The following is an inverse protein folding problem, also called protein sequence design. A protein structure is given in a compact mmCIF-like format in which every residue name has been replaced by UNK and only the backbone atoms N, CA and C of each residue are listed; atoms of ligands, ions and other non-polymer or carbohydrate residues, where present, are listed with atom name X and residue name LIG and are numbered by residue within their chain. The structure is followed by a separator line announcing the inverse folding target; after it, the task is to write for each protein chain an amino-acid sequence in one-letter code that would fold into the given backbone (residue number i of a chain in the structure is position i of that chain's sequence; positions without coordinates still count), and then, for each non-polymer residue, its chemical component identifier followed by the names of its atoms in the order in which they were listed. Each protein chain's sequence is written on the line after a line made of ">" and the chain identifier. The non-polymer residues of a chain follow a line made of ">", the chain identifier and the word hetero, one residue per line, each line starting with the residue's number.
data_IF_127569612904
#
_entry.id   IF_127569612904
#
_cell.length_a   1.000
_cell.length_b   1.000
_cell.length_c   1.000
_cell.angle_alpha   90.00
_cell.angle_beta   90.00
_cell.angle_gamma   90.00
#
_symmetry.space_group_name_H-M   'P 1'
#
loop_
_entity.id
_entity.type
_entity.pdbx_description
1 polymer ?
#
# COMPACT_ATOMS: atom_id res chain seq x y z
N UNK A 1 61.12 47.82 -87.87
CA UNK A 1 59.23 48.62 -87.05
C UNK A 1 58.72 47.52 -86.51
N UNK A 2 58.26 46.24 -87.22
CA UNK A 2 57.45 45.34 -87.22
C UNK A 2 57.44 44.59 -85.44
N UNK A 3 58.92 44.15 -85.58
CA UNK A 3 59.79 43.46 -84.38
C UNK A 3 59.41 44.28 -83.34
N UNK A 4 59.62 45.67 -83.38
CA UNK A 4 60.06 46.07 -82.02
C UNK A 4 58.77 46.91 -81.50
N UNK A 5 57.91 46.86 -82.61
CA UNK A 5 56.56 46.62 -81.87
C UNK A 5 55.22 45.71 -81.20
N UNK A 6 56.13 44.29 -81.74
CA UNK A 6 55.60 42.71 -81.15
C UNK A 6 56.25 43.18 -79.46
N UNK A 7 57.41 43.34 -79.36
CA UNK A 7 57.92 43.59 -78.33
C UNK A 7 57.58 44.33 -77.23
N UNK A 8 56.93 45.39 -77.20
CA UNK A 8 56.37 46.12 -76.54
C UNK A 8 55.06 45.90 -76.01
N UNK A 9 54.14 44.81 -77.21
CA UNK A 9 53.06 44.47 -77.08
C UNK A 9 52.96 43.52 -75.89
N UNK A 10 54.16 42.80 -76.12
CA UNK A 10 54.34 41.27 -75.39
C UNK A 10 54.93 41.94 -73.56
N UNK A 11 55.46 42.79 -73.69
CA UNK A 11 55.74 43.37 -72.43
C UNK A 11 54.70 44.11 -71.91
N UNK A 12 53.59 44.86 -72.57
CA UNK A 12 52.36 45.29 -72.12
C UNK A 12 51.87 44.35 -71.76
N UNK A 13 51.71 42.98 -72.65
CA UNK A 13 50.78 41.77 -72.39
C UNK A 13 50.77 41.26 -70.90
N UNK A 14 52.34 41.45 -70.39
CA UNK A 14 53.46 40.34 -69.82
C UNK A 14 52.80 41.26 -68.45
N UNK A 15 52.84 42.46 -68.19
CA UNK A 15 52.46 43.42 -67.27
C UNK A 15 51.49 43.46 -66.76
N UNK A 16 49.91 43.37 -67.90
CA UNK A 16 48.95 43.22 -67.70
C UNK A 16 48.35 42.37 -67.20
N UNK A 17 48.93 40.67 -67.34
CA UNK A 17 49.11 39.63 -66.63
C UNK A 17 49.63 39.47 -65.41
N UNK A 18 51.05 40.10 -65.16
CA UNK A 18 51.37 40.01 -63.74
C UNK A 18 50.47 41.15 -62.93
N UNK A 19 49.55 42.14 -63.05
CA UNK A 19 49.14 43.00 -62.72
C UNK A 19 47.38 42.44 -62.47
N UNK A 20 47.43 41.36 -63.23
CA UNK A 20 45.59 40.89 -63.17
C UNK A 20 46.14 39.55 -62.51
N UNK A 21 47.13 38.78 -61.74
CA UNK A 21 47.82 37.80 -61.09
C UNK A 21 47.67 38.53 -59.45
N UNK A 22 48.44 39.79 -59.49
CA UNK A 22 48.12 40.15 -58.13
C UNK A 22 46.96 40.78 -57.73
N UNK A 23 46.16 41.07 -58.40
CA UNK A 23 45.10 41.17 -58.41
C UNK A 23 43.60 40.00 -58.01
N UNK A 24 43.95 39.13 -58.46
CA UNK A 24 43.78 37.90 -58.44
C UNK A 24 43.99 37.23 -56.63
N UNK A 25 45.46 37.28 -56.65
CA UNK A 25 45.78 37.21 -54.84
C UNK A 25 45.31 37.64 -53.83
N UNK A 26 44.99 39.43 -54.38
CA UNK A 26 44.75 40.56 -53.14
C UNK A 26 42.97 40.18 -52.79
N UNK A 27 42.52 39.81 -53.90
CA UNK A 27 41.02 39.17 -53.72
C UNK A 27 40.85 37.34 -52.91
N UNK A 28 42.06 37.08 -53.08
CA UNK A 28 41.85 35.65 -52.44
C UNK A 28 42.09 35.69 -51.04
N UNK A 29 43.30 36.55 -51.16
CA UNK A 29 43.70 36.99 -49.65
C UNK A 29 42.49 37.74 -48.88
N UNK A 30 42.29 38.78 -49.23
CA UNK A 30 40.45 39.29 -48.83
C UNK A 30 39.66 38.51 -48.12
N UNK A 31 39.19 37.33 -49.21
CA UNK A 31 38.31 36.50 -49.19
C UNK A 31 38.57 35.61 -47.86
N UNK A 32 39.82 34.75 -47.75
CA UNK A 32 40.29 34.16 -46.95
C UNK A 32 40.02 34.94 -45.46
N UNK A 33 40.55 36.09 -45.51
CA UNK A 33 40.49 36.80 -44.49
C UNK A 33 39.31 37.07 -43.90
N UNK A 34 38.08 37.51 -44.45
CA UNK A 34 36.72 37.60 -44.51
C UNK A 34 36.26 36.12 -43.63
N UNK A 35 36.67 35.24 -44.38
CA UNK A 35 35.85 33.80 -43.84
C UNK A 35 36.41 33.52 -42.51
N UNK A 36 37.96 33.69 -42.55
CA UNK A 36 38.73 32.75 -41.15
C UNK A 36 38.67 34.14 -40.13
N UNK A 37 38.09 35.33 -40.31
CA UNK A 37 37.43 35.83 -39.16
C UNK A 37 36.12 35.96 -38.58
N UNK A 38 35.14 35.23 -39.57
CA UNK A 38 34.39 34.99 -39.50
C UNK A 38 33.98 33.70 -38.89
N UNK A 39 34.80 32.66 -38.95
CA UNK A 39 34.99 31.48 -38.15
C UNK A 39 35.14 31.29 -36.44
N UNK A 40 36.18 32.68 -36.46
CA UNK A 40 36.59 32.98 -35.15
C UNK A 40 35.45 33.56 -34.29
N UNK A 41 34.95 34.82 -34.81
CA UNK A 41 34.21 34.99 -34.37
C UNK A 41 33.14 33.94 -33.74
N UNK A 42 32.34 33.69 -34.82
CA UNK A 42 31.07 32.55 -34.58
C UNK A 42 31.85 31.41 -33.39
N UNK A 43 33.31 31.12 -33.67
CA UNK A 43 33.76 30.31 -32.33
C UNK A 43 33.56 30.84 -31.14
N UNK A 44 34.06 31.82 -30.92
CA UNK A 44 34.34 32.64 -30.06
C UNK A 44 33.09 32.91 -29.24
N UNK A 45 31.80 33.25 -30.43
CA UNK A 45 30.52 33.23 -29.69
C UNK A 45 29.67 32.17 -29.62
N UNK A 46 30.18 30.83 -30.00
CA UNK A 46 29.65 29.69 -29.62
C UNK A 46 30.27 29.56 -28.13
N UNK A 47 31.60 29.67 -27.44
CA UNK A 47 32.10 29.60 -26.51
C UNK A 47 31.24 29.94 -25.34
N UNK A 48 31.10 31.47 -25.99
CA UNK A 48 30.83 32.48 -24.59
C UNK A 48 29.35 31.60 -24.57
N UNK A 49 28.33 30.96 -25.26
CA UNK A 49 27.18 30.54 -25.37
C UNK A 49 26.89 29.15 -24.60
N UNK A 50 27.96 28.65 -24.69
CA UNK A 50 28.64 27.75 -23.83
C UNK A 50 28.61 27.79 -22.44
N UNK A 51 29.52 28.85 -22.15
CA UNK A 51 30.11 29.14 -20.58
C UNK A 51 28.92 30.28 -20.12
N UNK A 52 28.17 30.78 -20.74
CA UNK A 52 26.84 31.82 -20.45
C UNK A 52 25.77 30.90 -19.26
N UNK A 53 25.86 31.15 -18.14
CA UNK A 53 24.75 31.01 -17.44
C UNK A 53 23.39 31.28 -17.30
N UNK A 54 23.28 31.95 -18.55
CA UNK A 54 22.03 32.85 -18.65
C UNK A 54 22.04 32.61 -20.15
N UNK A 55 22.70 31.97 -20.66
CA UNK A 55 22.68 31.96 -22.11
C UNK A 55 20.91 31.05 -22.50
N UNK A 56 21.02 31.51 -24.17
CA UNK A 56 19.64 30.88 -24.85
C UNK A 56 19.64 29.15 -25.46
N UNK A 57 19.47 28.40 -24.94
CA UNK A 57 19.93 27.18 -24.94
C UNK A 57 19.30 26.88 -26.60
N UNK A 58 18.12 27.44 -26.79
CA UNK A 58 17.57 27.40 -28.16
C UNK A 58 18.24 27.80 -29.56
N UNK A 59 19.48 28.26 -28.99
CA UNK A 59 20.78 29.08 -29.91
C UNK A 59 21.40 27.68 -29.97
N UNK A 60 21.78 26.52 -29.52
CA UNK A 60 22.84 25.90 -29.66
C UNK A 60 23.03 25.11 -31.17
N UNK A 61 22.01 25.09 -31.75
CA UNK A 61 21.60 24.40 -32.56
C UNK A 61 21.81 25.30 -33.74
N UNK A 62 21.40 26.10 -34.21
CA UNK A 62 21.06 27.34 -34.85
C UNK A 62 22.54 27.79 -34.95
N UNK A 63 23.48 28.02 -34.07
CA UNK A 63 24.76 28.38 -33.83
C UNK A 63 26.31 27.72 -34.77
N UNK A 64 25.34 25.69 -34.29
CA UNK A 64 25.85 25.01 -35.10
C UNK A 64 26.02 24.76 -36.42
N UNK A 65 24.64 24.75 -36.99
CA UNK A 65 24.46 24.75 -38.69
C UNK A 65 25.24 26.45 -39.07
N UNK A 66 24.94 27.66 -38.66
CA UNK A 66 25.72 28.44 -39.11
C UNK A 66 27.15 28.25 -39.07
N UNK A 67 28.37 27.84 -38.24
CA UNK A 67 29.25 27.04 -37.73
C UNK A 67 29.62 26.02 -39.22
N UNK A 68 28.90 24.91 -39.22
CA UNK A 68 28.99 24.42 -40.54
C UNK A 68 28.83 24.93 -42.26
N UNK A 69 27.85 25.95 -42.04
CA UNK A 69 28.16 26.29 -43.59
C UNK A 69 29.32 27.23 -43.85
N UNK A 70 29.35 27.95 -42.51
CA UNK A 70 30.81 28.97 -42.87
C UNK A 70 32.13 27.80 -42.61
N UNK A 71 32.24 26.72 -41.91
CA UNK A 71 33.20 25.83 -42.42
C UNK A 71 33.40 24.88 -44.04
N UNK A 72 31.92 24.79 -44.35
CA UNK A 72 32.14 24.55 -45.87
C UNK A 72 32.50 25.21 -46.88
N UNK A 73 32.24 26.95 -46.84
CA UNK A 73 32.72 27.89 -47.76
C UNK A 73 34.51 27.92 -47.02
N UNK A 74 34.86 27.63 -45.72
CA UNK A 74 36.18 27.73 -46.00
C UNK A 74 37.25 26.77 -46.73
N UNK A 75 36.32 25.13 -46.76
CA UNK A 75 36.83 23.92 -47.45
C UNK A 75 37.03 24.65 -49.11
N UNK A 76 35.45 25.11 -49.26
CA UNK A 76 36.10 25.69 -50.95
C UNK A 76 36.87 26.61 -51.15
N UNK A 77 36.84 27.37 -50.19
CA UNK A 77 38.52 28.30 -50.68
C UNK A 77 39.41 28.07 -50.58
N UNK A 78 39.56 26.86 -49.96
CA UNK A 78 41.00 25.57 -49.69
C UNK A 78 41.02 24.91 -50.91
N UNK A 79 40.09 24.59 -51.04
CA UNK A 79 40.22 23.36 -52.72
C UNK A 79 40.76 24.54 -53.96
N UNK A 80 40.54 25.89 -53.52
CA UNK A 80 40.65 26.70 -54.96
C UNK A 80 42.15 27.47 -55.14
N UNK A 81 42.36 27.87 -53.42
CA UNK A 81 43.85 28.54 -53.49
C UNK A 81 45.15 27.76 -53.56
N UNK A 82 45.68 28.12 -53.90
CA UNK A 82 47.67 27.71 -54.24
C UNK A 82 48.16 27.19 -52.89
N UNK A 83 48.33 26.61 -52.27
CA UNK A 83 49.14 26.04 -51.17
C UNK A 83 49.90 26.28 -50.56
N UNK A 84 50.76 27.25 -51.20
CA UNK A 84 51.79 28.33 -51.00
C UNK A 84 51.62 29.59 -50.40
N UNK A 85 50.25 30.06 -50.37
CA UNK A 85 49.18 31.07 -50.25
C UNK A 85 49.50 30.95 -48.79
N UNK A 86 50.54 32.17 -47.25
CA UNK A 86 50.89 33.06 -46.22
C UNK A 86 49.18 33.00 -45.68
N UNK A 87 48.02 33.06 -46.24
CA UNK A 87 47.01 33.26 -45.57
C UNK A 87 46.30 32.08 -45.00
N UNK A 88 46.51 30.63 -46.09
CA UNK A 88 46.40 29.56 -45.83
C UNK A 88 46.02 29.06 -44.33
N UNK A 89 47.65 29.32 -43.69
CA UNK A 89 47.72 28.72 -42.37
C UNK A 89 46.54 29.57 -41.36
N UNK A 90 45.93 30.59 -41.61
CA UNK A 90 45.06 31.23 -40.10
C UNK A 90 44.13 30.58 -40.54
N UNK A 91 43.66 30.54 -41.74
CA UNK A 91 42.08 29.85 -42.04
C UNK A 91 42.01 28.22 -41.77
N UNK A 92 43.47 27.59 -41.89
CA UNK A 92 43.07 26.11 -42.15
C UNK A 92 43.30 25.90 -39.63
N UNK A 93 44.14 27.11 -39.04
CA UNK A 93 43.96 27.13 -37.49
C UNK A 93 42.13 27.39 -36.80
N UNK A 94 41.96 28.35 -38.09
CA UNK A 94 40.10 28.79 -37.55
C UNK A 94 39.26 27.86 -37.86
N UNK A 95 39.71 26.86 -38.98
CA UNK A 95 38.71 25.59 -39.82
C UNK A 95 38.65 25.13 -38.56
N UNK A 96 40.06 24.16 -37.94
CA UNK A 96 40.28 23.45 -37.34
C UNK A 96 39.80 23.65 -35.85
N UNK A 97 39.31 24.59 -35.55
CA UNK A 97 38.72 25.53 -34.39
C UNK A 97 37.29 25.06 -34.46
N UNK A 98 36.96 25.58 -35.45
CA UNK A 98 35.27 25.39 -35.57
C UNK A 98 34.56 23.90 -36.09
N UNK A 99 35.03 23.41 -36.89
CA UNK A 99 35.44 21.67 -37.08
C UNK A 99 35.06 20.75 -35.39
N UNK A 100 35.69 21.32 -34.37
CA UNK A 100 36.31 20.64 -33.05
C UNK A 100 35.12 21.71 -32.44
N UNK A 101 34.54 22.44 -32.96
CA UNK A 101 32.90 23.11 -31.16
C UNK A 101 31.82 22.59 -32.28
N UNK A 102 31.93 22.66 -33.57
CA UNK A 102 30.28 21.97 -34.30
C UNK A 102 30.15 20.70 -33.33
N UNK A 103 30.68 19.80 -32.94
CA UNK A 103 30.09 18.53 -32.36
C UNK A 103 29.66 18.93 -31.29
N UNK A 104 30.71 19.89 -30.37
CA UNK A 104 30.01 19.80 -28.66
C UNK A 104 28.55 20.78 -29.16
N UNK A 105 28.32 21.95 -30.09
CA UNK A 105 27.06 22.41 -29.76
C UNK A 105 26.03 21.47 -30.29
N UNK A 106 26.06 20.40 -31.45
CA UNK A 106 25.48 19.55 -31.45
C UNK A 106 25.10 18.75 -30.26
N UNK A 107 25.68 18.00 -29.79
CA UNK A 107 25.62 17.46 -28.38
C UNK A 107 24.74 18.40 -27.07
N UNK A 108 25.23 19.50 -27.50
CA UNK A 108 24.24 20.40 -26.49
C UNK A 108 22.90 20.46 -26.32
N UNK A 109 22.91 20.66 -27.88
CA UNK A 109 21.52 21.36 -28.01
C UNK A 109 20.73 19.82 -28.14
N UNK A 110 21.16 18.43 -28.76
CA UNK A 110 20.38 17.20 -28.07
C UNK A 110 20.36 17.09 -26.47
N UNK A 111 21.21 17.92 -26.15
CA UNK A 111 20.85 17.42 -24.49
C UNK A 111 19.40 18.79 -24.28
N UNK A 112 19.92 19.41 -24.83
CA UNK A 112 18.60 20.37 -24.75
C UNK A 112 17.40 20.01 -25.02
N UNK A 113 17.05 19.24 -26.44
CA UNK A 113 16.07 19.05 -26.98
C UNK A 113 15.23 18.09 -25.89
N UNK A 114 16.33 17.09 -25.70
CA UNK A 114 15.69 15.75 -24.34
C UNK A 114 15.19 16.01 -23.49
N UNK A 115 16.23 17.36 -22.29
CA UNK A 115 15.13 18.12 -21.48
C UNK A 115 14.08 18.75 -21.34
N UNK A 116 13.96 19.20 -22.36
CA UNK A 116 12.49 20.20 -23.36
C UNK A 116 11.51 19.10 -23.20
N UNK A 117 11.76 17.96 -23.98
CA UNK A 117 10.68 16.91 -24.08
C UNK A 117 10.45 16.29 -22.66
N UNK A 118 11.27 15.62 -22.33
CA UNK A 118 11.09 15.13 -20.32
C UNK A 118 10.27 16.16 -19.89
N UNK A 119 10.84 17.37 -19.91
CA UNK A 119 9.84 18.54 -19.22
C UNK A 119 8.46 18.54 -19.66
N UNK A 120 8.11 18.95 -20.81
CA UNK A 120 6.93 19.00 -21.03
C UNK A 120 6.13 17.75 -21.33
N UNK A 121 6.73 16.71 -20.96
CA UNK A 121 5.58 15.69 -21.08
C UNK A 121 5.55 15.00 -19.56
N UNK A 122 6.50 15.54 -18.31
CA UNK A 122 6.42 15.38 -17.15
C UNK A 122 5.23 16.29 -17.11
N UNK A 123 5.32 18.05 -16.85
CA UNK A 123 4.94 19.00 -16.65
C UNK A 123 2.82 18.35 -17.17
N UNK A 124 2.69 18.38 -18.38
CA UNK A 124 1.27 17.84 -18.70
C UNK A 124 1.07 16.78 -17.65
N UNK A 125 1.75 15.67 -17.38
CA UNK A 125 1.71 14.59 -16.55
C UNK A 125 1.18 15.06 -14.75
N UNK A 126 1.72 15.48 -14.26
CA UNK A 126 1.66 16.81 -13.15
C UNK A 126 0.52 17.39 -13.34
N UNK A 127 0.47 18.08 -14.34
CA UNK A 127 -1.04 19.31 -14.25
C UNK A 127 -2.51 18.06 -14.36
N UNK A 128 -2.25 16.82 -14.93
CA UNK A 128 -3.22 15.84 -15.31
C UNK A 128 -3.33 15.21 -13.85
N UNK A 129 -2.78 14.92 -12.81
CA UNK A 129 -2.91 14.19 -11.68
C UNK A 129 -3.39 15.37 -10.66
N UNK A 130 -2.53 16.51 -10.82
CA UNK A 130 -3.21 17.72 -9.64
C UNK A 130 -4.61 17.95 -10.22
N UNK A 131 -5.23 17.71 -11.32
CA UNK A 131 -6.39 18.29 -11.50
C UNK A 131 -7.26 16.89 -11.52
N UNK A 132 -7.02 16.22 -11.17
CA UNK A 132 -7.69 14.84 -10.82
C UNK A 132 -7.65 14.42 -8.99
N UNK A 133 -6.56 14.84 -8.60
CA UNK A 133 -6.83 15.46 -7.07
C UNK A 133 -7.49 16.60 -6.55
N UNK A 134 -6.96 17.52 -6.82
CA UNK A 134 -7.93 19.00 -6.88
C UNK A 134 -9.48 18.49 -6.49
N UNK A 135 -10.19 17.51 -7.65
CA UNK A 135 -11.35 17.24 -7.45
C UNK A 135 -11.84 16.31 -6.02
N UNK A 136 -10.95 15.16 -5.52
CA UNK A 136 -11.09 14.97 -4.48
C UNK A 136 -10.90 16.02 -3.01
N UNK A 137 -10.36 16.86 -3.19
CA UNK A 137 -9.71 17.76 -2.05
C UNK A 137 -10.65 18.90 -1.91
N UNK A 138 -11.22 19.02 -3.47
CA UNK A 138 -12.80 20.10 -3.11
C UNK A 138 -14.46 19.99 -2.92
N UNK A 139 -14.67 18.56 -2.78
CA UNK A 139 -15.33 17.75 -2.78
C UNK A 139 -16.12 18.25 -1.79
N UNK A 140 -17.31 18.25 -1.21
CA UNK A 140 -17.58 19.10 -0.15
C UNK A 140 -19.29 17.81 -0.08
N UNK A 141 -19.34 16.58 -0.70
CA UNK A 141 -20.68 15.53 -0.21
C UNK A 141 -19.68 14.37 -0.49
N UNK A 142 -20.34 13.86 0.39
CA UNK A 142 -20.01 12.32 0.99
C UNK A 142 -20.87 11.39 -0.04
N UNK A 143 -19.91 9.89 -0.18
CA UNK A 143 -20.30 9.06 -1.51
C UNK A 143 -20.49 7.84 -0.49
N UNK A 144 -21.73 6.95 -1.37
CA UNK A 144 -21.71 5.70 -1.36
C UNK A 144 -20.45 4.38 -1.51
N UNK A 145 -20.26 3.74 -0.51
CA UNK A 145 -19.42 2.93 -0.17
C UNK A 145 -19.04 2.13 -1.40
N UNK A 146 -19.62 1.54 -2.81
CA UNK A 146 -19.65 1.35 -4.07
C UNK A 146 -18.82 2.22 -4.73
N UNK A 147 -19.34 3.34 -4.98
CA UNK A 147 -18.87 4.42 -5.61
C UNK A 147 -17.35 5.09 -5.09
N UNK A 148 -16.89 4.43 -3.76
CA UNK A 148 -15.93 4.69 -3.08
C UNK A 148 -15.07 4.20 -3.41
N UNK A 149 -15.70 2.86 -3.66
CA UNK A 149 -14.44 1.37 -3.73
C UNK A 149 -13.84 1.61 -5.51
N UNK A 150 -14.69 2.04 -6.54
CA UNK A 150 -14.47 2.66 -7.72
C UNK A 150 -13.30 3.62 -7.95
N UNK A 151 -14.00 4.86 -7.13
CA UNK A 151 -12.89 5.50 -6.75
C UNK A 151 -11.22 5.57 -6.37
N UNK A 152 -11.28 4.16 -5.63
CA UNK A 152 -9.98 3.87 -5.38
C UNK A 152 -8.96 3.31 -5.85
N UNK A 153 -10.39 2.41 -6.90
CA UNK A 153 -9.65 1.82 -7.78
C UNK A 153 -8.82 3.01 -9.19
N UNK A 154 -9.52 3.64 -9.26
CA UNK A 154 -8.30 4.82 -10.04
C UNK A 154 -8.21 5.44 -9.80
N UNK A 155 -7.68 5.70 -8.25
CA UNK A 155 -6.45 6.33 -7.98
C UNK A 155 -5.57 5.32 -7.96
N UNK A 156 -5.85 4.13 -8.30
CA UNK A 156 -4.56 2.63 -8.13
C UNK A 156 -4.12 3.24 -9.07
N UNK A 157 -4.48 3.48 -10.34
CA UNK A 157 -4.59 3.55 -11.55
C UNK A 157 -3.53 4.90 -11.74
N UNK A 158 -3.91 5.83 -11.06
CA UNK A 158 -2.90 7.10 -10.79
C UNK A 158 -1.38 6.78 -10.50
N UNK A 159 -1.69 5.94 -9.69
CA UNK A 159 0.25 5.60 -8.70
C UNK A 159 1.19 5.61 -10.06
N UNK A 160 0.52 4.88 -11.17
CA UNK A 160 1.39 4.98 -12.30
C UNK A 160 1.97 5.92 -13.07
N UNK A 161 1.30 7.22 -13.01
CA UNK A 161 1.65 8.67 -13.07
C UNK A 161 2.60 9.29 -12.16
N UNK A 162 2.17 9.05 -10.91
CA UNK A 162 3.33 9.50 -9.55
C UNK A 162 4.41 8.62 -9.86
N UNK A 163 4.69 7.39 -10.14
CA UNK A 163 5.99 6.91 -11.16
C UNK A 163 6.41 7.34 -11.92
N UNK A 164 5.87 7.58 -12.98
CA UNK A 164 6.47 8.45 -13.80
C UNK A 164 7.05 9.59 -13.58
N UNK A 165 6.28 10.38 -12.93
CA UNK A 165 6.70 11.79 -12.30
C UNK A 165 8.44 11.51 -11.67
N UNK A 166 8.28 10.56 -11.15
CA UNK A 166 9.38 10.33 -10.18
C UNK A 166 10.93 9.70 -10.44
N UNK A 167 10.55 9.13 -12.28
CA UNK A 167 11.15 8.64 -12.97
C UNK A 167 11.85 9.79 -13.79
N UNK A 168 10.94 11.08 -14.28
CA UNK A 168 10.87 12.03 -15.36
C UNK A 168 11.95 13.19 -14.23
N UNK A 169 11.70 13.42 -13.15
CA UNK A 169 12.64 13.97 -11.94
C UNK A 169 13.87 13.39 -11.84
N UNK A 170 14.36 12.54 -11.79
CA UNK A 170 15.82 11.89 -12.42
C UNK A 170 16.23 12.13 -13.54
N UNK A 171 15.58 11.67 -14.63
CA UNK A 171 16.09 12.04 -15.89
C UNK A 171 16.48 14.16 -16.12
N UNK A 172 15.49 14.71 -15.61
CA UNK A 172 15.94 16.00 -15.83
C UNK A 172 16.89 15.97 -15.00
N UNK A 173 16.69 15.99 -13.43
CA UNK A 173 18.02 16.33 -13.07
C UNK A 173 19.64 15.95 -13.70
N UNK A 174 19.69 14.36 -14.36
CA UNK A 174 21.06 14.02 -14.97
C UNK A 174 21.06 15.05 -15.85
N UNK A 175 19.80 15.51 -17.00
CA UNK A 175 19.75 16.04 -17.85
C UNK A 175 20.61 17.81 -17.62
N UNK A 176 19.85 18.69 -16.83
CA UNK A 176 20.51 19.41 -15.91
C UNK A 176 21.83 19.52 -15.30
N UNK A 177 22.79 18.21 -15.13
CA UNK A 177 23.93 18.28 -14.76
C UNK A 177 24.52 18.61 -16.02
N UNK A 178 24.24 17.75 -17.57
CA UNK A 178 24.59 17.94 -18.99
C UNK A 178 24.72 19.24 -19.40
N UNK A 179 23.64 20.25 -18.95
CA UNK A 179 23.54 21.47 -19.11
C UNK A 179 24.12 22.33 -18.40
N UNK A 180 25.12 22.42 -17.45
CA UNK A 180 25.52 23.14 -16.66
C UNK A 180 26.24 24.24 -17.54
N UNK A 181 26.48 25.64 -17.47
CA UNK A 181 25.79 26.31 -16.20
C UNK A 181 24.71 26.59 -16.29
N UNK A 182 23.89 26.27 -17.13
CA UNK A 182 22.62 27.35 -16.92
C UNK A 182 21.40 27.16 -15.63
N UNK A 183 21.52 28.61 -14.97
CA UNK A 183 20.92 28.47 -14.18
C UNK A 183 19.59 28.34 -13.90
N UNK A 184 18.63 28.69 -14.97
CA UNK A 184 17.17 28.65 -15.16
C UNK A 184 16.70 26.88 -15.12
N UNK A 185 17.73 26.05 -15.94
CA UNK A 185 17.48 24.51 -15.99
C UNK A 185 17.05 24.36 -14.51
N UNK A 186 18.38 24.29 -13.56
CA UNK A 186 18.59 23.86 -12.39
C UNK A 186 17.29 24.34 -11.70
N UNK A 187 16.92 25.81 -11.90
CA UNK A 187 15.93 26.22 -11.17
C UNK A 187 14.45 25.60 -11.30
N UNK A 188 14.43 25.34 -12.65
CA UNK A 188 13.17 24.81 -13.20
C UNK A 188 12.76 23.12 -12.88
N UNK A 189 14.16 22.74 -12.39
CA UNK A 189 13.59 21.13 -12.31
C UNK A 189 13.60 20.85 -10.48
N UNK A 190 14.49 22.11 -9.75
CA UNK A 190 14.29 22.89 -8.58
C UNK A 190 12.16 22.78 -8.32
N UNK A 191 11.44 23.27 -8.90
CA UNK A 191 10.34 23.90 -9.10
C UNK A 191 9.43 22.60 -9.24
N UNK A 192 10.40 21.84 -10.41
CA UNK A 192 8.96 20.69 -10.79
C UNK A 192 9.37 19.35 -9.43
N UNK A 193 10.36 19.24 -8.98
CA UNK A 193 10.48 18.29 -7.73
C UNK A 193 9.32 18.94 -6.79
N UNK A 194 9.60 20.27 -6.40
CA UNK A 194 9.09 20.64 -4.75
C UNK A 194 7.12 20.35 -5.47
N UNK A 195 6.71 20.61 -6.76
CA UNK A 195 5.37 20.12 -6.96
C UNK A 195 5.18 19.15 -7.66
N UNK A 196 6.02 18.17 -7.34
CA UNK A 196 6.14 16.45 -7.80
C UNK A 196 5.87 16.40 -6.37
N UNK A 197 6.84 16.18 -5.84
CA UNK A 197 6.83 15.98 -4.08
C UNK A 197 5.33 16.24 -3.23
N UNK A 198 4.74 17.30 -3.38
CA UNK A 198 3.58 17.97 -3.19
C UNK A 198 2.60 17.37 -3.34
N UNK A 199 2.44 17.11 -4.61
CA UNK A 199 1.28 16.14 -5.68
C UNK A 199 1.38 14.45 -5.32
N UNK A 200 2.81 13.86 -4.81
CA UNK A 200 2.60 13.07 -4.30
C UNK A 200 1.97 12.92 -2.74
N UNK A 201 2.44 13.56 -2.28
CA UNK A 201 1.82 13.51 -0.50
C UNK A 201 0.10 13.49 -0.72
N UNK A 202 -0.29 14.68 -1.44
CA UNK A 202 -1.63 14.93 -1.51
C UNK A 202 -2.37 13.42 -1.96
N UNK A 203 -1.95 12.62 -2.91
CA UNK A 203 -2.14 11.44 -3.40
C UNK A 203 -1.94 10.44 -2.64
N UNK A 204 -0.93 10.40 -1.71
CA UNK A 204 -1.27 9.26 -0.58
C UNK A 204 -2.30 9.62 0.93
N UNK A 205 -1.73 11.00 0.85
CA UNK A 205 -2.81 11.43 1.92
C UNK A 205 -4.41 11.44 1.30
N UNK A 206 -4.99 11.51 0.32
CA UNK A 206 -6.25 11.29 -0.18
C UNK A 206 -6.83 9.47 -0.23
N UNK A 207 -5.69 8.68 -0.75
CA UNK A 207 -5.85 7.20 -1.18
C UNK A 207 -5.93 6.91 0.13
N UNK A 208 -5.24 6.67 1.33
CA UNK A 208 -5.02 6.07 2.93
C UNK A 208 -6.31 6.65 3.06
N UNK A 209 -6.60 8.05 3.35
CA UNK A 209 -8.31 8.73 3.93
C UNK A 209 -9.23 7.97 3.39
N UNK A 210 -9.29 7.78 2.02
CA UNK A 210 -10.41 6.78 1.34
C UNK A 210 -10.15 5.36 1.65
N UNK A 211 -9.76 4.79 1.40
CA UNK A 211 -9.03 3.53 1.69
C UNK A 211 -9.52 3.14 3.15
N UNK A 212 -9.40 3.89 4.20
CA UNK A 212 -9.33 3.70 5.69
C UNK A 212 -10.97 3.79 5.63
N UNK A 213 -10.97 4.83 5.10
CA UNK A 213 -12.89 4.89 5.34
C UNK A 213 -14.25 3.91 4.64
N UNK A 214 -13.38 3.29 3.38
CA UNK A 214 -13.91 2.49 2.45
C UNK A 214 -14.07 0.97 3.84
N UNK A 215 -12.36 0.85 4.50
CA UNK A 215 -12.55 -0.30 5.15
C UNK A 215 -13.25 -0.33 6.44
N UNK A 216 -13.25 0.53 7.33
CA UNK A 216 -14.28 1.16 8.41
C UNK A 216 -15.56 1.28 7.88
N UNK A 217 -15.97 1.20 6.98
CA UNK A 217 -17.63 1.12 6.44
C UNK A 217 -17.88 -0.29 5.87
N UNK A 218 -17.26 -0.53 5.39
CA UNK A 218 -17.15 -2.57 4.68
C UNK A 218 -17.27 -3.19 6.26
N UNK A 219 -16.17 -2.90 6.82
CA UNK A 219 -16.20 -4.06 8.15
C UNK A 219 -17.49 -3.46 8.95
N UNK A 220 -17.74 -2.79 9.46
CA UNK A 220 -18.95 -2.18 9.83
C UNK A 220 -20.03 -3.13 9.51
N UNK A 221 -20.88 -2.83 7.82
CA UNK A 221 -21.35 -3.32 7.30
C UNK A 221 -21.69 -5.28 7.43
N UNK A 222 -20.47 -5.59 7.23
CA UNK A 222 -20.38 -7.50 7.86
C UNK A 222 -20.40 -7.68 9.39
N UNK A 223 -20.35 -6.53 10.08
CA UNK A 223 -20.90 -6.88 11.73
C UNK A 223 -22.39 -6.79 11.65
N UNK A 224 -22.93 -5.42 11.01
CA UNK A 224 -24.37 -5.57 11.47
C UNK A 224 -25.01 -6.35 10.33
N UNK A 225 -24.31 -7.20 9.20
CA UNK A 225 -25.11 -8.25 8.63
C UNK A 225 -24.74 -9.57 9.71
N UNK A 226 -23.74 -10.06 10.30
CA UNK A 226 -23.56 -10.95 11.43
C UNK A 226 -24.62 -10.67 12.27
N UNK A 227 -24.48 -9.60 13.49
CA UNK A 227 -25.87 -9.38 13.90
C UNK A 227 -27.14 -9.63 13.94
N UNK A 228 -27.54 -8.75 12.35
CA UNK A 228 -28.77 -9.20 11.73
C UNK A 228 -29.16 -10.98 12.06
N UNK A 229 -28.17 -11.41 11.12
CA UNK A 229 -28.67 -13.00 11.40
C UNK A 229 -28.70 -13.61 12.42
N UNK A 230 -27.94 -13.49 13.40
CA UNK A 230 -28.01 -14.05 15.23
C UNK A 230 -29.29 -12.95 15.30
N UNK A 231 -29.54 -11.72 15.34
CA UNK A 231 -31.23 -11.47 15.61
C UNK A 231 -31.87 -12.34 15.42
N UNK A 232 -31.95 -12.34 14.15
CA UNK A 232 -32.85 -13.59 13.28
C UNK A 232 -33.05 -14.70 13.69
N UNK A 233 -32.23 -15.47 14.01
CA UNK A 233 -32.39 -16.70 14.71
C UNK A 233 -32.64 -16.81 15.89
N UNK A 234 -31.96 -15.97 16.98
CA UNK A 234 -32.72 -16.01 18.24
C UNK A 234 -34.05 -15.52 17.85
N UNK A 235 -34.40 -14.73 17.51
CA UNK A 235 -35.93 -14.57 17.01
C UNK A 235 -36.84 -15.99 16.91
N UNK A 236 -35.98 -16.94 16.01
CA UNK A 236 -36.77 -17.82 15.34
C UNK A 236 -36.78 -19.00 16.53
N UNK A 237 -35.79 -19.19 16.97
CA UNK A 237 -35.66 -20.16 18.61
C UNK A 237 -36.42 -19.49 19.36
N UNK A 238 -37.23 -18.67 20.19
CA UNK A 238 -37.82 -17.94 21.11
C UNK A 238 -39.38 -17.90 20.65
N UNK A 239 -39.54 -18.37 19.02
CA UNK A 239 -40.45 -18.70 18.99
C UNK A 239 -40.89 -20.60 18.65
N UNK A 240 -40.05 -21.33 18.65
CA UNK A 240 -40.02 -22.79 18.56
C UNK A 240 -40.64 -23.14 20.11
N UNK A 241 -41.32 -24.28 20.11
CA UNK A 241 -42.16 -24.41 21.21
C UNK A 241 -40.82 -25.37 21.93
N UNK A 242 -40.19 -26.31 21.58
CA UNK A 242 -39.05 -27.45 22.22
C UNK A 242 -38.61 -26.35 22.83
N UNK A 243 -38.37 -27.34 24.06
CA UNK A 243 -37.57 -27.00 25.35
C UNK A 243 -36.83 -25.14 25.94
N UNK A 244 -38.09 -24.67 26.25
CA UNK A 244 -38.23 -23.44 26.53
C UNK A 244 -37.35 -23.34 27.87
N UNK A 245 -37.20 -24.01 28.07
CA UNK A 245 -36.58 -23.42 29.50
C UNK A 245 -35.36 -23.20 29.79
N UNK A 246 -34.56 -23.75 29.38
CA UNK A 246 -32.47 -24.47 29.64
C UNK A 246 -32.09 -23.01 28.95
N UNK A 247 -32.65 -22.83 27.80
CA UNK A 247 -32.06 -21.77 26.34
C UNK A 247 -32.53 -20.22 27.03
N UNK A 248 -33.35 -19.88 27.51
CA UNK A 248 -33.93 -18.28 27.76
C UNK A 248 -32.75 -17.55 28.68
N UNK A 249 -32.07 -18.24 29.46
CA UNK A 249 -30.86 -17.42 30.19
C UNK A 249 -29.62 -17.42 29.18
N UNK A 250 -29.36 -18.55 28.35
CA UNK A 250 -28.54 -18.29 27.44
C UNK A 250 -29.27 -16.93 25.86
N UNK A 251 -29.81 -17.13 25.82
CA UNK A 251 -30.70 -16.05 24.80
C UNK A 251 -30.61 -14.54 25.40
N UNK A 252 -31.17 -14.81 26.94
CA UNK A 252 -30.80 -13.29 27.38
C UNK A 252 -29.72 -12.70 27.45
N UNK A 253 -28.54 -13.72 28.36
CA UNK A 253 -27.02 -13.27 27.94
C UNK A 253 -26.48 -13.13 26.65
N UNK A 254 -26.76 -13.49 25.51
CA UNK A 254 -26.73 -13.24 24.00
C UNK A 254 -27.18 -11.89 23.41
N UNK A 255 -28.33 -11.83 23.84
CA UNK A 255 -29.12 -10.63 23.44
C UNK A 255 -28.28 -8.77 24.03
N UNK A 256 -27.80 -9.34 25.94
CA UNK A 256 -27.50 -8.09 26.09
C UNK A 256 -26.16 -8.39 25.98
N UNK A 257 -25.44 -9.13 25.22
CA UNK A 257 -23.95 -8.85 24.69
C UNK A 257 -23.85 -8.23 23.20
N UNK A 258 -25.06 -8.52 22.55
CA UNK A 258 -25.62 -7.94 21.19
C UNK A 258 -25.38 -6.49 21.09
N UNK A 259 -26.61 -6.42 22.60
CA UNK A 259 -26.78 -4.26 22.86
C UNK A 259 -25.62 -3.89 23.01
N UNK A 260 -24.64 -4.67 23.82
CA UNK A 260 -23.69 -3.71 24.34
C UNK A 260 -22.32 -3.68 22.67
N UNK A 261 -22.67 -4.91 22.19
CA UNK A 261 -21.84 -4.39 20.86
C UNK A 261 -22.20 -3.18 19.66
N UNK A 262 -23.80 -3.46 19.95
CA UNK A 262 -24.11 -1.92 19.26
C UNK A 262 -23.91 -0.95 19.53
N UNK A 263 -23.99 -0.61 20.80
CA UNK A 263 -23.66 0.51 21.59
C UNK A 263 -22.44 0.98 21.24
N UNK A 264 -21.47 -0.11 21.59
CA UNK A 264 -19.57 0.46 21.17
C UNK A 264 -19.37 0.59 19.56
N UNK A 265 -20.37 0.16 18.56
CA UNK A 265 -20.50 0.46 17.25
C UNK A 265 -21.27 1.42 16.82
N UNK A 266 -21.97 2.04 18.09
CA UNK A 266 -23.28 3.67 17.44
C UNK A 266 -21.71 4.22 18.01
N UNK A 267 -21.21 4.26 18.84
CA UNK A 267 -20.14 5.56 19.63
C UNK A 267 -19.05 5.29 18.63
N UNK A 268 -18.47 4.33 18.33
CA UNK A 268 -17.53 4.37 16.61
C UNK A 268 -17.87 4.89 15.77
N UNK A 269 -18.93 4.80 14.94
CA UNK A 269 -19.66 5.65 14.22
C UNK A 269 -19.69 6.90 14.29
N UNK A 270 -20.79 7.67 15.46
CA UNK A 270 -20.35 8.52 15.94
C UNK A 270 -19.03 9.35 16.44
N UNK A 271 -18.12 8.83 16.42
CA UNK A 271 -16.77 9.65 16.05
C UNK A 271 -16.34 9.60 14.73
N UNK A 272 -16.56 8.82 14.27
CA UNK A 272 -16.06 8.65 12.72
C UNK A 272 -16.74 9.40 11.56
N UNK A 273 -18.25 9.84 11.47
CA UNK A 273 -18.74 10.97 11.36
C UNK A 273 -18.15 12.59 11.39
N UNK A 274 -17.79 12.97 12.73
CA UNK A 274 -17.28 14.00 12.74
C UNK A 274 -15.73 13.90 11.34
N UNK A 275 -14.87 12.92 11.19
CA UNK A 275 -14.10 13.63 10.44
C UNK A 275 -14.03 12.66 9.02
N UNK A 276 -15.44 12.17 8.61
CA UNK A 276 -15.41 11.76 7.34
C UNK A 276 -15.60 12.55 6.50
N UNK A 277 -14.55 12.49 5.26
CA UNK A 277 -14.08 13.32 4.05
C UNK A 277 -15.05 12.79 2.94
N UNK A 278 -15.11 11.29 2.66
CA UNK A 278 -15.60 10.58 1.55
C UNK A 278 -16.50 10.14 1.21
N UNK A 279 -16.60 8.66 2.09
CA UNK A 279 -17.78 7.84 2.10
C UNK A 279 -18.35 8.27 3.31
N UNK A 280 -19.94 7.82 2.46
CA UNK A 280 -21.15 7.95 3.60
C UNK A 280 -21.50 7.16 3.99
N UNK A 281 -21.80 7.26 5.71
CA UNK A 281 -22.38 6.01 6.35
C UNK A 281 -23.96 5.73 6.00
N UNK A 282 -23.77 4.62 5.61
CA UNK A 282 -24.95 4.04 5.24
C UNK A 282 -25.60 3.39 6.23
N UNK A 283 -25.09 2.88 7.46
CA UNK A 283 -24.78 1.94 8.54
C UNK A 283 -25.71 2.60 9.89
N UNK A 284 -25.45 3.81 10.20
CA UNK A 284 -26.33 4.44 11.19
C UNK A 284 -27.97 4.49 11.48
N UNK A 285 -28.35 4.38 10.22
CA UNK A 285 -29.70 4.08 10.78
C UNK A 285 -30.10 2.65 10.72
N UNK A 286 -29.38 2.00 10.05
CA UNK A 286 -29.22 0.12 10.23
C UNK A 286 -28.81 -0.14 11.60
N UNK A 287 -27.79 0.44 12.35
CA UNK A 287 -27.35 -0.18 13.82
C UNK A 287 -28.44 0.20 14.84
N UNK A 288 -29.67 1.95 14.67
CA UNK A 288 -30.74 2.34 15.32
C UNK A 288 -30.96 1.18 15.25
N UNK A 289 -32.19 0.78 13.70
CA UNK A 289 -32.98 -0.67 14.03
C UNK A 289 -32.46 -1.87 14.40
N UNK A 290 -31.10 -2.44 14.53
CA UNK A 290 -31.24 -3.07 15.22
C UNK A 290 -30.86 -2.92 16.88
N UNK A 291 -30.70 -1.90 17.36
CA UNK A 291 -30.45 -1.77 18.70
C UNK A 291 -32.02 -1.75 19.08
N UNK A 292 -32.76 -1.45 18.50
CA UNK A 292 -34.45 -1.21 19.19
C UNK A 292 -34.60 -3.05 18.43
N UNK A 293 -34.65 -3.24 17.77
CA UNK A 293 -34.54 -5.06 17.45
C UNK A 293 -34.14 -5.81 18.68
N UNK A 294 -33.19 -5.72 18.85
CA UNK A 294 -32.65 -6.48 20.34
C UNK A 294 -33.25 -6.04 21.65
N UNK A 295 -33.45 -4.33 21.82
CA UNK A 295 -34.23 -4.16 22.68
C UNK A 295 -36.02 -4.74 23.25
N UNK A 296 -35.89 -5.07 21.95
CA UNK A 296 -37.85 -5.54 21.82
C UNK A 296 -37.53 -7.03 21.92
N UNK A 297 -36.66 -7.78 21.35
CA UNK A 297 -36.92 -9.45 21.75
C UNK A 297 -36.01 -9.49 23.63
N UNK A 298 -35.19 -8.74 23.54
CA UNK A 298 -34.48 -9.01 25.10
C UNK A 298 -36.15 -8.79 26.49
N UNK A 299 -36.95 -7.59 26.28
CA UNK A 299 -37.97 -6.91 26.64
C UNK A 299 -39.46 -8.24 26.60
N UNK A 300 -39.19 -8.97 25.13
CA UNK A 300 -40.19 -10.12 25.18
C UNK A 300 -39.87 -10.86 26.13
N UNK A 301 -38.83 -11.35 26.15
CA UNK A 301 -38.04 -12.69 26.37
C UNK A 301 -38.60 -12.34 27.91
N UNK A 302 -38.07 -11.39 28.46
CA UNK A 302 -38.26 -11.26 30.16
C UNK A 302 -39.88 -11.18 30.69
N UNK A 303 -40.62 -10.70 29.60
CA UNK A 303 -42.24 -10.76 29.66
C UNK A 303 -42.53 -12.11 29.60
N UNK A 304 -42.45 -13.01 28.70
CA UNK A 304 -42.68 -14.44 28.60
C UNK A 304 -42.54 -14.79 30.03
N UNK A 305 -44.28 -15.56 30.55
CA UNK A 305 -44.16 -16.30 31.67
C UNK A 305 -42.72 -17.14 31.72
N UNK A 306 -42.13 -17.70 32.92
CA UNK A 306 -41.56 -18.29 33.65
C UNK A 306 -42.56 -19.28 33.95
N UNK A 307 -42.46 -20.88 33.09
CA UNK A 307 -42.89 -21.76 33.35
C UNK A 307 -42.73 -21.97 35.31
N UNK A 308 -43.33 -21.67 35.80
CA UNK A 308 -43.12 -21.82 37.41
C UNK A 308 -42.64 -23.46 37.70
N UNK A 309 -41.66 -23.65 38.01
CA UNK A 309 -41.23 -24.82 38.84
C UNK A 309 -42.06 -25.73 39.22
N UNK A 310 -43.27 -25.20 39.67
CA UNK A 310 -44.36 -25.72 40.63
C UNK A 310 -45.39 -27.09 39.98
N UNK A 311 -44.87 -27.31 38.94
CA UNK A 311 -45.53 -27.65 38.25
C UNK A 311 -45.20 -28.86 36.87
N UNK A 312 -43.65 -29.15 36.82
CA UNK A 312 -43.06 -30.42 36.35
C UNK A 312 -42.93 -31.30 37.42
N UNK A 313 -43.22 -32.40 36.95
CA UNK A 313 -43.05 -33.66 37.51
C UNK A 313 -43.00 -33.91 39.34
N UNK A 314 -44.00 -34.22 39.68
CA UNK A 314 -43.61 -35.32 40.59
C UNK A 314 -42.99 -36.70 39.62
N UNK A 315 -41.80 -36.58 39.90
CA UNK A 315 -41.14 -38.03 39.43
C UNK A 315 -41.76 -39.31 39.80
N UNK A 316 -42.69 -39.70 39.34
CA UNK A 316 -43.69 -40.86 39.74
C UNK A 316 -42.37 -41.83 39.25
N UNK A 317 -41.72 -42.25 40.63
CA UNK A 317 -40.52 -43.47 40.80
C UNK A 317 -41.20 -44.87 40.24
N UNK A 318 -40.45 -45.38 39.18
CA UNK A 318 -40.94 -46.71 38.93
C UNK A 318 -40.44 -47.81 40.18
N UNK A 319 -41.76 -47.72 41.12
CA UNK A 319 -41.50 -48.14 42.30
C UNK A 319 -41.60 -50.00 42.17
N UNK A 320 -41.69 -50.34 41.04
CA UNK A 320 -41.38 -51.97 40.46
C UNK A 320 -40.17 -52.20 39.95
N UNK A 321 -39.66 -51.25 38.94
CA UNK A 321 -37.86 -50.95 39.06
C UNK A 321 -37.68 -50.96 39.83
N UNK A 322 -37.71 -50.41 40.71
CA UNK A 322 -36.42 -50.01 42.49
C UNK A 322 -36.28 -50.77 42.90
N UNK A 323 -37.80 -52.44 43.08
CA UNK A 323 -38.12 -53.45 43.75
C UNK A 323 -37.75 -54.45 43.09
N UNK A 324 -37.40 -54.20 41.66
CA UNK A 324 -36.72 -55.40 40.61
C UNK A 324 -34.83 -55.20 40.96
N UNK A 325 -34.61 -54.52 41.25
CA UNK A 325 -32.84 -53.52 41.42
C UNK A 325 -32.72 -54.31 42.91
N UNK A 326 -34.08 -54.35 43.69
CA UNK A 326 -33.50 -54.56 44.77
C UNK A 326 -33.53 -56.02 45.46
N UNK A 327 -34.35 -56.72 44.52
CA UNK A 327 -34.26 -57.84 44.80
C UNK A 327 -33.35 -58.78 43.97
N UNK A 328 -32.73 -58.22 42.69
CA UNK A 328 -31.39 -59.08 41.99
C UNK A 328 -29.71 -58.24 43.03
N UNK A 329 -29.71 -57.43 43.58
CA UNK A 329 -29.11 -57.32 44.48
C UNK A 329 -28.83 -57.89 45.73
N UNK A 330 -30.24 -58.52 46.53
CA UNK A 330 -30.67 -59.40 47.73
C UNK A 330 -31.54 -59.97 47.36
N UNK A 331 -31.17 -61.39 46.83
CA UNK A 331 -31.85 -62.64 46.47
C UNK A 331 -32.49 -62.66 47.50
N UNK A 332 -32.09 -63.12 48.98
CA UNK A 332 -32.26 -64.06 49.65
C UNK A 332 -33.21 -63.09 50.71
N UNK A 333 -33.21 -61.74 50.52
CA UNK A 333 -34.44 -60.94 51.26
C UNK A 333 -35.52 -60.22 50.40
N UNK A 334 -36.60 -60.03 51.35
CA UNK A 334 -37.88 -59.13 50.47
C UNK A 334 -37.09 -57.84 50.41
N UNK A 335 -37.82 -56.95 49.66
CA UNK A 335 -37.10 -55.69 49.15
C UNK A 335 -37.78 -54.51 50.47
N UNK A 336 -38.39 -54.84 51.24
CA UNK A 336 -39.26 -54.21 52.22
C UNK A 336 -38.29 -54.56 53.43
N UNK A 337 -37.38 -55.27 53.81
CA UNK A 337 -36.96 -55.71 55.11
C UNK A 337 -35.31 -55.07 54.73
N UNK A 338 -34.95 -55.12 53.65
CA UNK A 338 -33.86 -53.99 53.38
C UNK A 338 -33.74 -52.48 53.47
N UNK A 339 -35.08 -52.24 52.65
CA UNK A 339 -36.00 -50.83 53.29
C UNK A 339 -35.72 -50.50 54.50
N UNK A 340 -36.37 -51.20 55.30
CA UNK A 340 -36.35 -51.13 56.66
C UNK A 340 -35.13 -51.60 57.45
N UNK A 341 -34.07 -51.88 57.32
CA UNK A 341 -32.62 -51.92 57.70
C UNK A 341 -31.75 -50.70 57.39
N UNK A 342 -32.46 -49.96 56.08
CA UNK A 342 -31.86 -48.89 55.86
C UNK A 342 -32.65 -47.22 56.20
N UNK A 343 -33.41 -47.26 57.38
CA UNK A 343 -33.81 -46.68 58.04
C UNK A 343 -35.22 -46.34 57.24
N UNK A 344 -36.04 -46.86 56.38
CA UNK A 344 -37.18 -46.45 55.79
C UNK A 344 -38.39 -47.56 56.09
N UNK A 345 -38.70 -47.45 57.59
CA UNK A 345 -40.37 -47.95 58.41
C UNK A 345 -41.63 -47.21 58.00
N UNK A 346 -42.49 -48.08 57.68
CA UNK A 346 -43.83 -47.09 57.67
C UNK A 346 -44.37 -46.88 56.49
N UNK A 347 -43.87 -48.00 55.30
CA UNK A 347 -45.08 -47.94 53.82
C UNK A 347 -46.20 -48.75 53.81
N UNK A 348 -47.23 -48.09 53.95
CA UNK A 348 -48.30 -49.44 53.92
C UNK A 348 -48.40 -50.13 52.73
N UNK A 349 -48.55 -51.21 52.36
CA UNK A 349 -48.94 -52.05 51.43
C UNK A 349 -50.26 -52.36 51.33
N UNK A 350 -50.38 -51.60 49.81
CA UNK A 350 -51.88 -52.12 49.28
C UNK A 350 -51.69 -52.83 48.48
N UNK A 351 -51.95 -54.47 48.44
CA UNK A 351 -51.61 -55.24 47.63
C UNK A 351 -52.56 -56.17 48.74
N UNK A 352 -53.31 -56.66 49.43
CA UNK A 352 -54.76 -57.40 49.70
C UNK A 352 -55.21 -58.01 48.17
N UNK A 353 -55.12 -59.30 47.51
CA UNK A 353 -55.76 -59.98 46.80
C UNK A 353 -55.32 -61.53 46.69
N UNK A 354 -55.78 -61.86 46.94
CA UNK A 354 -56.25 -63.61 46.99
C UNK A 354 -56.33 -63.94 45.93
N UNK A 355 -55.55 -64.89 45.31
CA UNK A 355 -56.50 -66.62 45.20
C UNK A 355 -54.94 -67.42 45.09
N UNK A 356 -54.81 -68.08 45.49
CA UNK A 356 -55.24 -70.09 45.51
C UNK A 356 -54.97 -70.85 44.11
N UNK A 357 -54.39 -71.64 44.79
CA UNK A 357 -54.44 -73.17 44.00
C UNK A 357 -53.82 -74.04 42.86
N UNK A 358 -53.23 -74.78 43.11
CA UNK A 358 -52.43 -76.53 41.89
C UNK A 358 -51.95 -76.12 40.91
N UNK A 359 -50.81 -76.72 41.14
CA UNK A 359 -49.99 -78.16 41.53
C UNK A 359 -49.78 -78.80 40.39
N UNK A 360 -49.13 -79.17 40.22
CA UNK A 360 -48.30 -80.35 38.97
C UNK A 360 -47.20 -80.21 38.11
N UNK A 361 -45.91 -80.93 38.50
CA UNK A 361 -44.92 -81.93 37.52
C UNK A 361 -44.99 -81.39 36.63
N UNK A 362 -43.53 -81.55 35.67
CA UNK A 362 -42.92 -81.53 34.20
C UNK A 362 -41.45 -81.50 34.20
N UNK A 363 -40.76 -82.96 34.92
CA UNK A 363 -39.52 -83.04 34.09
C UNK A 363 -39.12 -82.89 32.49
N UNK A 364 -38.33 -82.39 31.95
CA UNK A 364 -38.26 -82.95 30.95
C UNK A 364 -36.35 -82.27 30.31
N UNK A 365 -35.36 -83.08 30.16
CA UNK A 365 -34.43 -83.00 29.85
C UNK A 365 -34.23 -82.91 28.49
N UNK A 366 -32.75 -82.03 28.40
CA UNK A 366 -32.50 -81.87 26.34
C UNK A 366 -31.10 -80.49 26.40
N UNK A 367 -30.03 -81.09 26.67
CA UNK A 367 -29.03 -81.09 26.34
C UNK A 367 -28.47 -80.20 25.02
N UNK A 368 -27.84 -79.74 25.21
CA UNK A 368 -26.06 -78.61 25.01
C UNK A 368 -25.10 -77.78 25.11
N UNK A 369 -24.66 -78.20 26.08
CA UNK A 369 -23.16 -76.97 25.92
C UNK A 369 -22.57 -75.94 24.77
N UNK A 370 -21.82 -74.89 24.88
CA UNK A 370 -20.58 -74.72 26.62
C UNK A 370 -20.18 -73.18 26.14
N UNK A 371 -19.38 -73.40 27.87
CA UNK A 371 -19.53 -71.42 28.34
C UNK A 371 -18.00 -70.81 27.07
N UNK A 372 -17.78 -69.91 26.98
CA UNK A 372 -16.73 -68.99 27.99
C UNK A 372 -17.00 -67.37 28.43
N UNK A 373 -16.91 -67.55 29.58
CA UNK A 373 -16.20 -65.85 30.38
C UNK A 373 -15.72 -64.64 29.24
N UNK A 374 -16.48 -63.52 29.81
CA UNK A 374 -15.62 -62.30 29.02
C UNK A 374 -16.23 -60.86 29.67
N UNK A 375 -15.58 -60.30 30.41
CA UNK A 375 -15.46 -59.01 30.54
C UNK A 375 -15.86 -57.82 30.71
N UNK A 376 -15.98 -57.33 31.50
CA UNK A 376 -17.05 -55.92 31.67
C UNK A 376 -16.14 -54.64 32.37
N UNK A 377 -14.89 -55.07 32.77
CA UNK A 377 -14.46 -54.66 33.94
C UNK A 377 -13.03 -53.00 32.90
N UNK A 378 -12.99 -53.57 31.60
CA UNK A 378 -12.20 -53.21 30.85
C UNK A 378 -12.27 -51.58 29.80
N UNK A 379 -13.55 -51.33 29.36
CA UNK A 379 -14.36 -50.40 28.99
C UNK A 379 -13.62 -49.10 29.70
N UNK A 380 -13.88 -48.89 30.92
CA UNK A 380 -14.21 -47.67 31.46
C UNK A 380 -12.39 -46.87 32.13
N UNK A 381 -11.67 -47.60 31.99
CA UNK A 381 -10.39 -47.21 32.25
C UNK A 381 -9.52 -46.89 30.70
N UNK A 382 -10.00 -47.53 29.33
CA UNK A 382 -9.99 -47.37 28.42
C UNK A 382 -9.64 -45.57 27.70
N UNK A 383 -11.20 -45.47 27.92
CA UNK A 383 -11.28 -44.10 27.49
C UNK A 383 -10.55 -42.72 28.38
N UNK A 384 -10.38 -42.94 29.58
CA UNK A 384 -10.10 -42.03 30.31
C UNK A 384 -8.37 -41.88 29.88
N UNK A 385 -7.75 -42.53 29.29
CA UNK A 385 -6.16 -42.97 29.09
C UNK A 385 -5.91 -42.38 27.57
N UNK A 386 -6.54 -42.90 26.97
CA UNK A 386 -7.01 -42.30 25.54
C UNK A 386 -7.47 -40.91 24.87
N UNK A 387 -7.92 -40.50 25.95
CA UNK A 387 -8.10 -39.06 25.64
C UNK A 387 -6.59 -38.00 25.87
N UNK A 388 -6.28 -38.42 27.62
CA UNK A 388 -4.87 -37.88 27.63
C UNK A 388 -3.65 -37.83 27.29
N UNK A 389 -3.78 -38.46 25.78
CA UNK A 389 -2.34 -38.75 25.13
C UNK A 389 -2.60 -37.95 23.99
N UNK A 390 -3.78 -37.83 23.35
CA UNK A 390 -4.66 -36.88 22.20
C UNK A 390 -4.10 -35.20 22.86
N UNK A 391 -4.65 -34.85 24.14
CA UNK A 391 -4.83 -33.46 24.86
C UNK A 391 -2.81 -33.31 25.10
N UNK A 392 -2.22 -34.10 25.25
CA UNK A 392 -0.66 -34.42 25.14
C UNK A 392 0.10 -33.97 23.76
N UNK A 393 -0.74 -34.34 22.68
CA UNK A 393 0.18 -34.04 21.36
C UNK A 393 -0.66 -32.90 20.89
N UNK A 394 -1.61 -32.46 21.28
CA UNK A 394 -2.46 -30.62 20.84
C UNK A 394 -1.64 -29.79 21.80
N UNK A 395 -1.48 -29.92 22.65
CA UNK A 395 -0.37 -29.02 24.22
C UNK A 395 0.56 -28.69 23.38
N UNK A 396 1.49 -30.01 22.99
CA UNK A 396 2.74 -29.88 22.51
C UNK A 396 2.90 -29.31 20.94
N UNK A 397 2.04 -29.20 20.23
CA UNK A 397 1.74 -28.22 18.71
C UNK A 397 1.69 -27.13 19.01
N UNK A 398 0.70 -26.50 19.88
CA UNK A 398 0.33 -25.44 20.01
C UNK A 398 1.32 -24.46 21.05
N UNK A 399 1.87 -24.95 22.48
CA UNK A 399 2.90 -24.38 23.34
C UNK A 399 4.03 -23.46 22.27
N UNK A 400 4.89 -24.80 21.21
CA UNK A 400 5.77 -23.65 20.30
C UNK A 400 5.23 -22.69 19.59
N UNK A 401 3.86 -22.69 19.19
CA UNK A 401 3.22 -21.13 18.57
C UNK A 401 3.25 -20.44 19.06
N UNK A 402 2.32 -20.52 20.24
CA UNK A 402 2.47 -19.52 21.07
C UNK A 402 4.02 -19.13 22.24
N UNK A 403 5.00 -19.98 22.20
CA UNK A 403 6.03 -19.13 22.82
C UNK A 403 6.62 -18.33 21.66
N UNK A 404 6.19 -18.33 20.47
CA UNK A 404 6.63 -17.57 19.29
C UNK A 404 6.15 -16.32 18.99
N UNK A 405 5.05 -16.75 19.03
CA UNK A 405 3.64 -15.40 19.42
C UNK A 405 4.13 -14.46 20.32
N UNK A 406 4.72 -14.88 21.67
CA UNK A 406 5.08 -14.18 22.92
C UNK A 406 6.91 -13.72 22.40
N UNK A 407 7.18 -14.34 21.81
CA UNK A 407 8.53 -14.23 21.34
C UNK A 407 8.57 -13.48 20.31
N UNK A 408 8.01 -12.95 19.54
CA UNK A 408 7.51 -11.83 18.43
C UNK A 408 6.88 -10.57 19.25
N UNK A 409 6.57 -11.16 20.21
CA UNK A 409 5.66 -9.77 20.30
C UNK A 409 6.35 -8.88 21.31
N UNK A 410 7.06 -10.00 22.40
CA UNK A 410 8.69 -9.66 23.30
C UNK A 410 9.61 -9.03 21.95
N UNK A 411 9.88 -9.33 20.94
CA UNK A 411 10.84 -8.53 20.43
C UNK A 411 10.50 -7.57 19.21
N UNK A 412 9.19 -7.60 19.12
CA UNK A 412 8.20 -5.98 18.88
C UNK A 412 8.35 -5.73 20.48
N UNK A 413 8.61 -5.59 21.13
CA UNK A 413 8.46 -4.52 22.61
C UNK A 413 9.71 -4.48 22.78
N UNK A 414 11.05 -4.99 22.39
CA UNK A 414 12.44 -5.03 22.82
C UNK A 414 12.77 -4.10 21.36
N UNK A 415 12.07 -3.65 20.30
CA UNK A 415 12.31 -2.62 19.29
C UNK A 415 12.03 -1.91 20.30
N UNK A 416 12.87 -0.52 20.72
CA UNK A 416 12.56 1.09 21.08
C UNK A 416 11.43 1.67 20.35
N UNK A 417 10.41 1.81 20.92
CA UNK A 417 9.55 2.87 20.46
C UNK A 417 10.57 4.03 20.48
N UNK A 418 10.89 4.25 19.12
CA UNK A 418 11.90 5.51 18.88
C UNK A 418 10.36 6.81 19.27
N UNK A 419 9.89 7.02 20.81
CA UNK A 419 9.82 8.38 20.66
C UNK A 419 10.07 9.33 19.87
N UNK A 420 9.13 10.14 18.89
CA UNK A 420 9.59 10.88 17.80
C UNK A 420 10.85 11.83 18.62
N UNK A 421 10.41 12.33 20.07
CA UNK A 421 10.95 13.48 20.65
C UNK A 421 12.72 13.42 20.79
N UNK A 422 13.29 12.00 20.99
CA UNK A 422 14.91 11.81 21.25
C UNK A 422 14.97 11.78 19.67
N UNK A 423 14.97 10.98 18.23
CA UNK A 423 14.92 11.24 17.32
C UNK A 423 15.04 12.69 16.40
N UNK A 424 14.61 13.56 17.08
CA UNK A 424 14.64 14.98 16.53
C UNK A 424 15.92 15.30 17.58
N UNK A 425 16.18 15.16 18.83
CA UNK A 425 17.12 15.70 19.20
C UNK A 425 18.97 15.14 18.82
N UNK A 426 18.77 13.55 18.46
CA UNK A 426 20.14 13.30 18.29
C UNK A 426 20.51 14.28 16.69
N UNK A 427 19.31 13.58 15.72
CA UNK A 427 19.51 14.62 14.55
C UNK A 427 19.75 15.63 14.50
N UNK A 428 19.27 16.69 15.60
CA UNK A 428 19.65 18.20 15.29
C UNK A 428 21.58 18.39 15.86
N UNK A 429 21.38 17.65 17.05
CA UNK A 429 22.72 17.54 17.72
C UNK A 429 23.54 17.50 16.20
N UNK A 430 23.90 15.77 15.93
CA UNK A 430 24.39 15.50 14.59
C UNK A 430 24.59 17.20 13.00
N UNK A 431 23.65 17.40 13.31
CA UNK A 431 23.38 18.51 11.98
C UNK A 431 24.63 19.81 12.18
N UNK A 432 24.85 19.61 13.65
CA UNK A 432 25.16 21.32 14.14
C UNK A 432 26.49 20.57 14.24
N UNK A 433 26.96 19.32 14.50
CA UNK A 433 28.66 18.85 14.74
C UNK A 433 29.40 19.57 13.32
N UNK A 434 28.81 19.41 12.15
CA UNK A 434 29.49 19.53 11.03
C UNK A 434 29.60 21.07 10.46
N UNK A 435 28.94 22.05 11.26
CA UNK A 435 29.21 23.67 10.73
C UNK A 435 30.37 23.62 11.14
N UNK A 436 31.74 24.14 11.00
CA UNK A 436 32.24 24.48 11.44
C UNK A 436 32.14 26.30 11.60
N UNK A 437 31.69 26.09 12.88
CA UNK A 437 31.28 27.35 13.36
C UNK A 437 32.58 28.31 13.88
N UNK A 438 33.18 28.89 12.93
CA UNK A 438 34.01 30.13 13.55
C UNK A 438 33.60 31.22 14.14
N UNK A 439 32.93 31.35 15.63
CA UNK A 439 32.63 32.53 16.02
C UNK A 439 33.84 32.51 17.01
N UNK A 440 34.54 33.90 16.87
CA UNK A 440 35.50 34.49 17.26
C UNK A 440 34.79 34.80 18.29
N UNK A 441 35.05 34.41 19.52
CA UNK A 441 34.88 34.59 21.39
C UNK A 441 35.36 35.51 21.70
N UNK A 442 35.55 37.05 21.69
CA UNK A 442 36.72 37.84 22.03
C UNK A 442 37.97 38.01 21.70
N UNK A 443 37.75 38.67 20.46
CA UNK A 443 39.33 39.10 19.83
C UNK A 443 39.07 40.06 18.54
N UNK A 444 39.52 41.51 18.70
CA UNK A 444 39.48 41.81 17.26
C UNK A 444 40.27 41.48 15.88
N UNK A 445 39.74 41.88 14.83
CA UNK A 445 40.21 40.60 13.45
C UNK A 445 42.32 41.09 13.06
N UNK A 446 42.63 40.53 12.85
CA UNK A 446 43.54 40.60 11.72
C UNK A 446 43.74 41.22 10.53
N UNK A 447 44.63 42.16 10.00
CA UNK A 447 44.75 42.08 9.17
C UNK A 447 45.26 41.56 7.19
#
# INVERSE_FOLDING_TARGET
>A
MRSWFMVQQRRRNDLEDEFARRAADESLRDAITLVSSRLVQLVNDADRLLGDAEGVPAQYRPSAEELVEECRNAVALLQDAPRSHPSLQGLEAALSSAERMVPVLIERANNWDMFVRIRDEASRTLEAVIAKLSQFQERTYLIPLPEGEVELQDLKHLYMDIERLRLAEKELNEHSLLLRPLLHVSQEVRFFSVDQERTEKLYEEITERLAAEITAEAQLNRTLEILTTELNHCSEELTSEDDQQKDRLSHESLLLDIIAHLENQKVIVERSAQNRRYIESSTSASLDRLMQRAQDLLEALRRAPQTSRDSAAREEYDVDAAADVLAALYPESHPYSVLAEHGFEGIPSDTDSRSEFESVDGSSSGLLSPIPDTATGIVAASHFRRQRSRWRRVLRTALPLQAMLVLLLGAACLVPHCDDEYCCQLLNNFARSFDPSLEFINGPPPF
#
